data_IF_779714799930
#
_entry.id   IF_779714799930
#
_cell.length_a   1.000
_cell.length_b   1.000
_cell.length_c   1.000
_cell.angle_alpha   90.00
_cell.angle_beta   90.00
_cell.angle_gamma   90.00
#
_symmetry.space_group_name_H-M   'P 1'
#
loop_
_entity.id
_entity.type
_entity.pdbx_description
1 polymer ?
#
# COMPACT_ATOMS: atom_id res chain seq x y z
N UNK A 1 -3.41 -7.03 -13.88
CA UNK A 1 -4.27 -7.23 -11.84
C UNK A 1 -5.68 -5.58 -11.91
N UNK A 2 -5.39 -4.86 -11.52
CA UNK A 2 -6.74 -3.92 -11.69
C UNK A 2 -7.15 -3.58 -12.85
N UNK A 3 -6.52 -3.75 -13.79
CA UNK A 3 -6.74 -3.39 -15.15
C UNK A 3 -7.72 -4.47 -15.40
N UNK A 4 -7.54 -6.17 -15.04
CA UNK A 4 -8.07 -7.17 -15.29
C UNK A 4 -9.30 -7.59 -14.53
N UNK A 5 -10.22 -6.19 -13.56
CA UNK A 5 -10.90 -6.71 -12.90
C UNK A 5 -10.55 -7.34 -11.54
N UNK A 6 -9.32 -7.44 -11.21
CA UNK A 6 -8.74 -7.82 -9.84
C UNK A 6 -9.20 -6.95 -8.29
N UNK A 7 -9.48 -7.34 -7.80
CA UNK A 7 -9.34 -6.79 -5.97
C UNK A 7 -8.00 -6.23 -5.95
N UNK A 8 -7.43 -5.63 -5.12
CA UNK A 8 -5.85 -5.41 -4.98
C UNK A 8 -5.71 -4.84 -3.23
N UNK A 9 -4.80 -5.47 -2.44
CA UNK A 9 -4.74 -4.59 -1.30
C UNK A 9 -2.92 -4.67 -1.33
N UNK A 10 -2.59 -3.29 -1.72
CA UNK A 10 -1.50 -2.96 -1.56
C UNK A 10 -0.69 -2.42 -0.33
N UNK A 11 0.17 -3.37 0.02
CA UNK A 11 1.56 -3.10 1.13
C UNK A 11 2.47 -1.97 0.66
N UNK A 12 2.71 -0.75 1.72
CA UNK A 12 3.91 -0.30 1.38
C UNK A 12 3.94 1.43 2.75
N UNK A 13 5.51 1.41 2.93
CA UNK A 13 5.67 2.93 3.63
C UNK A 13 5.48 3.84 3.33
N UNK A 14 5.31 4.24 1.76
CA UNK A 14 4.67 5.19 1.16
C UNK A 14 3.43 5.74 0.58
N UNK A 15 2.37 5.63 1.56
CA UNK A 15 1.13 5.70 0.89
C UNK A 15 0.25 6.41 0.21
N UNK A 16 0.69 7.50 0.55
CA UNK A 16 0.78 8.92 -0.41
C UNK A 16 1.39 8.74 -1.59
N UNK A 17 2.56 8.75 -1.90
CA UNK A 17 3.27 8.06 -3.04
C UNK A 17 2.98 7.07 -4.21
N UNK A 18 2.49 5.81 -3.40
CA UNK A 18 1.68 4.87 -4.03
C UNK A 18 0.28 5.51 -4.63
N UNK A 19 -0.45 6.00 -3.80
CA UNK A 19 -2.07 6.49 -4.47
C UNK A 19 -2.26 7.31 -5.71
N UNK A 20 -0.86 8.37 -5.59
CA UNK A 20 -0.66 9.20 -6.45
C UNK A 20 -0.11 8.57 -7.65
N UNK A 21 0.79 7.36 -7.61
CA UNK A 21 0.86 6.53 -8.94
C UNK A 21 -0.46 5.83 -9.55
N UNK A 22 -1.02 5.15 -8.47
CA UNK A 22 -1.89 4.29 -9.15
C UNK A 22 -3.50 5.73 -9.82
N UNK A 23 -3.14 6.90 -9.39
CA UNK A 23 -4.07 7.65 -9.67
C UNK A 23 -3.58 8.11 -11.47
N UNK A 24 -2.21 8.78 -11.17
CA UNK A 24 -1.29 8.83 -12.56
C UNK A 24 -1.92 7.76 -13.75
N UNK A 25 -2.11 6.80 -12.90
CA UNK A 25 -1.82 5.70 -14.27
C UNK A 25 -3.61 5.68 -15.36
N UNK A 26 -3.05 5.68 -16.93
CA UNK A 26 -4.45 5.53 -17.47
C UNK A 26 -5.45 4.79 -17.41
N UNK A 27 -6.65 5.14 -17.02
CA UNK A 27 -7.97 3.99 -16.61
C UNK A 27 -7.56 4.07 -15.02
N UNK A 28 -7.49 4.83 -14.39
CA UNK A 28 -7.27 4.80 -12.92
C UNK A 28 -8.85 5.07 -12.35
N UNK A 29 -9.76 5.83 -13.24
CA UNK A 29 -10.55 5.58 -12.81
C UNK A 29 -12.02 4.57 -12.52
N UNK A 30 -11.29 3.16 -12.86
CA UNK A 30 -12.29 1.75 -12.85
C UNK A 30 -11.83 1.31 -11.57
N UNK A 31 -10.64 1.33 -11.18
CA UNK A 31 -10.05 0.92 -9.98
C UNK A 31 -10.42 1.42 -8.41
N UNK A 32 -11.00 2.33 -7.84
CA UNK A 32 -11.13 3.40 -6.87
C UNK A 32 -11.71 2.56 -5.43
N UNK A 33 -12.35 1.37 -6.19
CA UNK A 33 -13.36 0.64 -5.03
C UNK A 33 -12.83 -0.69 -4.74
N UNK A 34 -11.65 -1.06 -5.87
CA UNK A 34 -10.73 -2.40 -5.82
C UNK A 34 -9.25 -1.90 -5.56
N UNK A 35 -9.26 -1.13 -5.10
CA UNK A 35 -7.22 -0.84 -4.41
C UNK A 35 -7.59 -0.34 -3.23
N UNK A 36 -6.73 -1.54 -2.30
CA UNK A 36 -7.15 -0.95 -1.07
C UNK A 36 -5.39 -0.88 -0.80
N UNK A 37 -4.74 0.46 0.05
CA UNK A 37 -3.61 0.60 0.35
C UNK A 37 -3.34 0.54 1.70
N UNK A 38 -2.45 0.03 2.51
CA UNK A 38 -1.84 -0.21 3.57
C UNK A 38 -0.92 -0.44 3.86
N UNK A 39 -0.77 0.95 4.58
CA UNK A 39 0.42 1.62 5.51
C UNK A 39 0.72 0.49 6.47
N UNK A 40 2.33 -0.09 5.85
CA UNK A 40 2.71 -1.16 6.77
C UNK A 40 4.67 -0.92 6.50
N UNK A 41 5.20 -1.33 7.61
CA UNK A 41 6.61 -1.29 7.23
C UNK A 41 6.44 -2.76 8.13
N UNK A 42 6.91 -3.62 6.45
CA UNK A 42 7.46 -5.14 6.52
C UNK A 42 8.88 -5.37 7.48
N UNK A 43 9.84 -3.96 7.80
CA UNK A 43 10.86 -4.53 8.66
C UNK A 43 10.50 -4.59 10.19
N UNK A 44 9.05 -4.27 10.77
CA UNK A 44 8.56 -4.33 11.54
C UNK A 44 7.81 -5.43 12.09
N UNK A 45 8.21 -6.31 12.36
CA UNK A 45 7.19 -7.41 12.29
C UNK A 45 5.93 -7.94 13.60
N UNK A 46 5.51 -6.50 14.58
CA UNK A 46 4.64 -6.04 14.76
C UNK A 46 3.25 -5.73 14.13
N UNK A 47 3.97 -4.68 13.06
CA UNK A 47 2.66 -4.18 12.08
C UNK A 47 2.66 -5.59 11.18
N UNK A 48 3.32 -6.14 10.80
CA UNK A 48 3.23 -8.06 10.06
C UNK A 48 1.99 -8.46 10.67
N UNK A 49 2.22 -8.75 12.01
CA UNK A 49 1.56 -9.49 13.26
C UNK A 49 -0.22 -9.04 12.93
N UNK A 50 -0.16 -7.40 12.85
CA UNK A 50 -0.87 -6.96 13.09
C UNK A 50 -1.73 -6.87 12.12
N UNK A 51 -0.98 -6.66 10.76
CA UNK A 51 -1.68 -6.57 9.13
C UNK A 51 -2.21 -8.25 9.11
N UNK A 52 -1.69 -9.15 9.58
CA UNK A 52 -1.99 -11.00 9.28
C UNK A 52 -3.58 -10.90 10.31
N UNK A 53 -3.80 -10.69 11.04
CA UNK A 53 -4.86 -10.48 12.36
C UNK A 53 -6.05 -9.85 11.40
N UNK A 54 -5.82 -8.62 11.37
CA UNK A 54 -7.02 -7.48 10.37
C UNK A 54 -7.70 -8.84 9.21
N UNK A 55 -6.21 -9.05 8.51
CA UNK A 55 -7.17 -10.06 6.91
C UNK A 55 -7.81 -11.55 7.32
N UNK A 56 -7.15 -11.47 8.81
CA UNK A 56 -7.96 -13.00 9.41
C UNK A 56 -9.25 -13.07 9.87
N UNK A 57 -9.75 -11.49 10.22
CA UNK A 57 -10.40 -11.10 10.40
C UNK A 57 -11.68 -10.73 9.84
N UNK A 58 -11.73 -10.14 8.44
CA UNK A 58 -12.14 -9.25 7.26
C UNK A 58 -12.24 -10.79 6.74
N UNK A 59 -12.12 -11.98 7.04
CA UNK A 59 -12.69 -13.30 6.17
C UNK A 59 -12.40 -13.25 4.74
N UNK A 60 -11.36 -12.29 4.31
CA UNK A 60 -11.28 -11.86 2.77
C UNK A 60 -10.18 -13.51 1.99
N UNK A 61 -10.67 -14.34 1.32
CA UNK A 61 -10.47 -15.45 0.83
C UNK A 61 -9.35 -14.81 -0.06
N UNK A 62 -7.90 -14.84 0.47
CA UNK A 62 -6.95 -14.26 -0.22
C UNK A 62 -6.21 -15.47 -1.61
N UNK A 63 -6.36 -15.33 -2.95
CA UNK A 63 -6.51 -15.75 -3.88
C UNK A 63 -5.02 -15.77 -4.10
N UNK A 64 -4.05 -15.04 -4.04
CA UNK A 64 -3.12 -14.84 -4.72
C UNK A 64 -2.24 -13.95 -3.73
N UNK A 65 -1.25 -14.35 -3.43
CA UNK A 65 0.27 -13.58 -2.32
C UNK A 65 1.34 -13.31 -3.14
N UNK A 66 1.91 -11.95 -3.47
CA UNK A 66 3.04 -11.48 -4.37
C UNK A 66 3.91 -10.68 -3.20
N UNK A 67 5.02 -11.64 -3.04
CA UNK A 67 5.86 -10.82 -2.05
C UNK A 67 6.96 -10.11 -3.41
N UNK A 68 6.51 -9.23 -3.41
CA UNK A 68 7.11 -8.29 -4.40
C UNK A 68 7.91 -7.10 -3.63
N UNK A 69 7.87 -7.15 -2.58
CA UNK A 69 8.88 -5.93 -1.35
C UNK A 69 10.05 -7.01 -0.81
N UNK A 70 10.74 -5.87 -2.23
CA UNK A 70 12.14 -6.51 -1.63
C UNK A 70 13.44 -5.27 -1.97
N UNK A 71 14.85 -5.91 -0.98
CA UNK A 71 15.38 -4.79 -0.98
C UNK A 71 16.82 -5.34 -1.30
N UNK A 72 17.57 -5.62 -2.23
CA UNK A 72 18.79 -6.34 -2.63
C UNK A 72 20.26 -5.30 -2.19
N UNK A 73 20.49 -4.14 -2.17
CA UNK A 73 21.29 -3.21 -1.92
C UNK A 73 21.23 -2.37 -0.49
N UNK A 74 21.57 -1.92 0.20
CA UNK A 74 21.17 -1.03 1.35
C UNK A 74 21.71 0.31 0.95
N UNK A 75 20.63 1.34 1.12
CA UNK A 75 20.76 2.37 0.35
C UNK A 75 20.72 3.24 1.88
N UNK A 76 21.10 4.64 1.28
CA UNK A 76 21.89 5.25 2.74
C UNK A 76 20.24 6.24 2.49
N UNK A 77 20.12 6.57 3.86
CA UNK A 77 18.31 7.29 3.88
C UNK A 77 17.75 8.16 3.58
N UNK A 78 19.06 9.35 2.68
CA UNK A 78 18.58 10.24 1.90
C UNK A 78 18.14 9.75 0.52
N UNK A 79 17.98 8.67 0.52
CA UNK A 79 17.55 8.12 -1.01
C UNK A 79 16.19 7.97 -1.23
N UNK A 80 15.53 8.06 0.12
CA UNK A 80 14.03 8.03 0.53
C UNK A 80 13.78 9.48 1.37
N UNK A 81 14.64 10.76 0.76
CA UNK A 81 14.20 11.88 1.80
C UNK A 81 12.70 12.48 0.96
N UNK A 82 12.85 12.46 -0.91
CA UNK A 82 11.52 12.92 -1.53
C UNK A 82 10.49 12.26 -1.16
N UNK A 83 10.80 10.62 -0.77
CA UNK A 83 9.92 9.62 -0.71
C UNK A 83 9.19 10.58 0.55
N UNK A 84 9.62 10.44 1.83
CA UNK A 84 9.13 10.64 2.84
C UNK A 84 8.86 12.02 2.76
N UNK A 85 9.20 12.68 2.38
CA UNK A 85 8.35 14.59 1.89
C UNK A 85 7.38 14.16 1.24
N UNK A 86 6.84 13.52 0.32
CA UNK A 86 5.69 13.42 -0.11
C UNK A 86 4.87 13.05 1.01
N UNK A 87 5.10 12.31 1.80
CA UNK A 87 4.05 11.12 2.76
C UNK A 87 3.25 12.70 3.36
N UNK A 88 3.29 14.05 3.41
CA UNK A 88 2.98 15.33 4.46
C UNK A 88 2.38 15.41 3.61
N UNK A 89 2.13 15.93 2.01
CA UNK A 89 0.82 16.10 1.36
C UNK A 89 -0.59 15.85 1.28
N UNK A 90 -1.15 16.64 0.70
CA UNK A 90 -2.59 16.25 0.46
C UNK A 90 -2.83 15.89 -0.76
N UNK A 91 -3.77 14.65 -0.91
CA UNK A 91 -4.00 13.62 -1.94
C UNK A 91 -4.86 14.32 -2.94
N UNK A 92 -4.62 13.66 -3.75
CA UNK A 92 -5.89 13.62 -5.50
C UNK A 92 -7.25 13.09 -4.55
N UNK A 93 -8.58 14.07 -5.12
CA UNK A 93 -9.58 14.00 -4.46
C UNK A 93 -9.81 12.57 -5.32
N UNK A 94 -10.79 12.06 -4.64
CA UNK A 94 -11.38 10.29 -4.92
C UNK A 94 -10.18 9.68 -4.48
N UNK A 95 -9.17 9.68 -4.14
CA UNK A 95 -8.05 8.72 -3.88
C UNK A 95 -8.78 7.69 -3.15
N UNK A 96 -8.53 6.35 -2.76
CA UNK A 96 -8.74 5.54 -1.58
C UNK A 96 -8.57 5.92 -0.38
N UNK A 97 -8.89 5.82 0.98
CA UNK A 97 -8.95 5.88 2.07
C UNK A 97 -6.97 4.43 2.41
N UNK A 98 -6.09 5.25 2.99
CA UNK A 98 -5.00 4.77 3.63
C UNK A 98 -5.50 4.35 4.85
N UNK A 99 -4.94 2.82 4.81
CA UNK A 99 -5.49 1.95 5.83
C UNK A 99 -3.93 1.92 7.07
N UNK A 100 -5.06 2.24 8.18
CA UNK A 100 -2.96 2.03 8.93
C UNK A 100 -2.83 0.35 9.18
N UNK A 101 -1.76 -0.15 9.34
CA UNK A 101 -1.45 -1.83 9.82
C UNK A 101 -1.77 -1.43 11.26
N UNK A 102 -2.69 -1.96 11.97
CA UNK A 102 -3.10 -1.98 13.23
C UNK A 102 -1.62 -2.20 14.11
N UNK A 103 -1.77 -1.50 15.04
CA UNK A 103 -0.87 -1.77 16.25
C UNK A 103 -1.12 -3.03 17.32
N UNK A 104 -0.33 -4.39 16.87
CA UNK A 104 -0.52 -5.02 18.18
C UNK A 104 -0.44 -4.76 19.29
#
# INVERSE_FOLDING_TARGET
MLRDGAELLVTTRSPHATLRRFRAEPGSAAWPDRLTVVAVDLRDPRQVLGLCERLREDRQPQVILIDNAAQTVRRPPESYALLAAGESGALPPGCPRVHAAARA
#
